data_IF_533507346788
#
_entry.id   IF_533507346788
#
_cell.length_a   1.000
_cell.length_b   1.000
_cell.length_c   1.000
_cell.angle_alpha   90.00
_cell.angle_beta   90.00
_cell.angle_gamma   90.00
#
_symmetry.space_group_name_H-M   'P 1'
#
loop_
_entity.id
_entity.type
_entity.pdbx_description
1 polymer ?
#
# COMPACT_ATOMS: atom_id res chain seq x y z
N UNK A 1 -2.75 -8.24 5.47
CA UNK A 1 -3.22 -6.48 5.89
C UNK A 1 -3.58 -6.27 4.08
N UNK A 2 -2.44 -6.25 3.45
CA UNK A 2 -2.22 -5.93 2.04
C UNK A 2 -3.26 -6.00 1.18
N UNK A 3 -4.27 -7.21 1.39
CA UNK A 3 -5.51 -7.39 0.61
C UNK A 3 -6.15 -6.79 0.79
N UNK A 4 -6.84 -6.46 1.93
CA UNK A 4 -7.50 -5.26 2.78
C UNK A 4 -7.46 -4.27 2.28
N UNK A 5 -6.59 -3.31 1.75
CA UNK A 5 -6.07 -2.33 1.68
C UNK A 5 -5.88 -2.26 0.12
N UNK A 6 -5.73 -3.18 -0.71
CA UNK A 6 -6.12 -3.38 -1.69
C UNK A 6 -7.88 -3.49 -2.48
N UNK A 7 -8.55 -3.56 -1.64
CA UNK A 7 -9.82 -3.56 -1.70
C UNK A 7 -10.75 -2.00 -1.61
N UNK A 8 -9.74 -1.57 -0.68
CA UNK A 8 -10.32 0.42 -0.78
C UNK A 8 -9.42 0.19 -2.29
N UNK A 9 -8.47 0.46 -2.40
CA UNK A 9 -7.23 0.78 -3.77
C UNK A 9 -9.03 0.52 -5.00
N UNK A 10 -9.46 -0.91 -5.20
CA UNK A 10 -10.06 -1.55 -5.87
C UNK A 10 -11.65 -0.99 -5.99
N UNK A 11 -12.42 0.09 -5.15
CA UNK A 11 -13.54 0.43 -5.26
C UNK A 11 -14.15 -0.75 -4.48
N UNK A 12 -13.54 -1.16 -3.56
CA UNK A 12 -14.74 -2.02 -2.83
C UNK A 12 -14.24 -3.49 -2.91
N UNK A 13 -13.22 -3.92 -3.99
CA UNK A 13 -13.56 -5.45 -4.71
C UNK A 13 -12.14 -5.80 -4.00
N UNK A 14 -12.74 -7.09 -3.58
CA UNK A 14 -11.32 -7.88 -2.99
C UNK A 14 -11.22 -8.97 -3.72
N UNK A 15 -9.43 -8.97 -4.20
CA UNK A 15 -9.57 -9.99 -5.53
C UNK A 15 -8.39 -11.23 -4.86
N UNK A 16 -8.86 -12.21 -4.77
CA UNK A 16 -7.71 -13.05 -4.64
C UNK A 16 -5.93 -13.25 -5.04
N UNK A 17 -5.50 -12.90 -4.54
CA UNK A 17 -3.47 -12.90 -4.94
C UNK A 17 -3.18 -14.06 -5.72
N UNK A 18 -2.35 -13.16 -6.73
CA UNK A 18 -1.81 -14.51 -7.54
C UNK A 18 -0.16 -14.15 -7.02
N UNK A 19 0.87 -14.87 -6.85
CA UNK A 19 2.36 -15.08 -7.31
C UNK A 19 2.54 -15.57 -8.95
N UNK A 20 1.79 -16.67 -9.20
CA UNK A 20 2.33 -17.21 -10.51
C UNK A 20 1.25 -16.43 -11.61
N UNK A 21 1.72 -16.15 -12.60
CA UNK A 21 0.34 -15.77 -13.49
C UNK A 21 0.34 -17.00 -14.87
N UNK A 22 0.99 -17.95 -14.22
CA UNK A 22 1.37 -19.16 -15.89
C UNK A 22 1.79 -20.04 -15.75
N UNK A 23 1.86 -21.55 -15.69
CA UNK A 23 2.18 -22.67 -15.39
C UNK A 23 2.84 -23.24 -16.79
N UNK A 24 3.71 -23.46 -17.32
CA UNK A 24 4.28 -23.81 -18.44
C UNK A 24 5.09 -25.18 -18.23
N UNK A 25 4.98 -25.98 -19.20
CA UNK A 25 5.47 -27.26 -19.34
C UNK A 25 7.01 -27.20 -19.78
N UNK A 26 7.93 -28.10 -19.57
CA UNK A 26 9.39 -28.09 -20.25
C UNK A 26 9.17 -28.21 -22.04
N UNK A 27 7.91 -28.20 -22.71
CA UNK A 27 7.85 -27.65 -24.04
C UNK A 27 7.62 -26.43 -24.59
N UNK A 28 7.08 -25.62 -23.53
CA UNK A 28 6.53 -24.02 -23.62
C UNK A 28 5.11 -24.43 -23.51
N UNK A 29 4.26 -25.39 -23.23
CA UNK A 29 2.94 -25.46 -24.04
C UNK A 29 2.71 -24.75 -22.33
N UNK A 30 1.20 -24.29 -22.12
CA UNK A 30 0.95 -23.51 -21.07
C UNK A 30 -0.25 -24.24 -20.55
N UNK A 31 -0.23 -24.91 -19.47
CA UNK A 31 -0.77 -26.21 -18.65
C UNK A 31 -1.89 -25.51 -17.63
N UNK A 32 -1.33 -24.20 -17.05
CA UNK A 32 -2.59 -23.10 -16.65
C UNK A 32 -2.24 -21.85 -16.39
N UNK A 33 -3.34 -20.98 -16.54
CA UNK A 33 -3.09 -19.29 -16.71
C UNK A 33 -4.04 -18.62 -15.42
N UNK A 34 -3.21 -17.68 -14.34
CA UNK A 34 -4.10 -17.41 -13.24
C UNK A 34 -4.23 -16.25 -13.70
N UNK A 35 -5.88 -15.89 -14.39
CA UNK A 35 -6.72 -14.42 -14.27
C UNK A 35 -7.48 -13.51 -13.05
N UNK A 36 -7.02 -12.34 -12.73
CA UNK A 36 -7.72 -11.71 -11.66
C UNK A 36 -9.10 -12.72 -11.59
N UNK A 37 -9.39 -12.84 -9.87
CA UNK A 37 -10.42 -13.77 -9.76
C UNK A 37 -10.82 -12.32 -8.36
N UNK A 38 -12.84 -11.85 -8.65
CA UNK A 38 -12.77 -11.21 -7.47
C UNK A 38 -13.30 -12.49 -6.80
N UNK A 39 -13.20 -12.01 -5.03
CA UNK A 39 -13.64 -12.93 -3.82
C UNK A 39 -14.75 -12.59 -3.52
N UNK A 40 -15.09 -11.46 -3.08
CA UNK A 40 -16.67 -10.70 -2.85
C UNK A 40 -15.97 -9.16 -3.01
N UNK A 41 -17.22 -8.33 -2.49
CA UNK A 41 -17.31 -6.57 -2.52
C UNK A 41 -17.48 -6.20 -1.03
N UNK A 42 -16.20 -6.18 -0.54
CA UNK A 42 -16.58 -6.20 1.36
C UNK A 42 -17.49 -4.95 2.06
N UNK A 43 -16.95 -3.92 0.97
CA UNK A 43 -17.36 -2.36 1.01
C UNK A 43 -18.09 -1.85 -0.55
N UNK A 44 -18.98 -0.76 -0.20
CA UNK A 44 -19.08 -0.10 -1.16
C UNK A 44 -18.03 0.69 -2.49
N UNK A 45 -18.10 1.18 -3.60
CA UNK A 45 -17.20 2.08 -4.09
C UNK A 45 -17.36 3.34 -3.58
N UNK A 46 -18.75 3.90 -3.39
CA UNK A 46 -18.18 5.58 -1.76
C UNK A 46 -17.74 5.03 -0.75
N UNK A 47 -18.30 4.09 0.14
CA UNK A 47 -16.92 3.52 0.92
C UNK A 47 -15.90 4.04 0.63
N UNK A 48 -15.07 3.24 -0.29
CA UNK A 48 -13.85 3.01 -0.48
C UNK A 48 -13.45 4.25 -1.14
N UNK A 49 -13.84 5.19 -1.88
CA UNK A 49 -13.73 6.81 -2.42
C UNK A 49 -13.65 7.50 -0.87
N UNK A 50 -14.34 7.19 -0.14
CA UNK A 50 -14.65 8.14 1.49
C UNK A 50 -13.31 7.79 1.91
N UNK A 51 -13.01 6.31 2.09
CA UNK A 51 -11.51 5.78 3.09
C UNK A 51 -10.66 6.37 2.51
N UNK A 52 -10.29 6.55 1.00
CA UNK A 52 -9.39 6.66 0.15
C UNK A 52 -9.30 8.46 0.79
N UNK A 53 -10.05 9.16 0.85
CA UNK A 53 -9.89 10.42 1.02
C UNK A 53 -9.02 10.53 2.58
N UNK A 54 -9.98 9.71 3.60
CA UNK A 54 -9.11 9.87 4.88
C UNK A 54 -7.98 9.27 4.81
N UNK A 55 -7.21 8.31 4.02
CA UNK A 55 -6.18 7.79 4.16
C UNK A 55 -5.19 8.75 3.35
N UNK A 56 -5.62 9.35 2.45
CA UNK A 56 -4.74 10.63 2.23
C UNK A 56 -4.53 11.85 3.01
N UNK A 57 -5.48 12.22 3.89
CA UNK A 57 -5.19 12.97 5.09
C UNK A 57 -4.40 12.51 6.00
N UNK A 58 -3.50 11.07 6.07
CA UNK A 58 -2.53 10.69 6.94
C UNK A 58 -1.32 10.95 6.40
N UNK A 59 -1.46 11.17 4.95
CA UNK A 59 0.05 11.58 4.52
C UNK A 59 0.69 13.09 4.14
N UNK A 60 -0.39 13.52 4.15
CA UNK A 60 -0.59 15.45 4.29
C UNK A 60 -0.24 16.06 5.30
N UNK A 61 0.52 17.23 5.30
CA UNK A 61 1.05 17.95 6.55
C UNK A 61 -0.48 17.87 7.91
N UNK A 62 0.26 17.57 8.81
CA UNK A 62 -0.20 17.37 9.92
C UNK A 62 -1.48 15.66 10.35
N UNK A 63 -0.46 14.93 9.17
CA UNK A 63 -0.96 13.25 9.29
C UNK A 63 0.09 12.86 9.68
N UNK A 64 -0.10 11.61 10.49
CA UNK A 64 0.90 10.82 11.23
C UNK A 64 1.95 10.25 10.11
N UNK A 65 1.70 9.93 8.77
CA UNK A 65 2.39 9.10 7.64
C UNK A 65 3.14 10.56 6.76
N UNK A 66 3.47 11.77 7.16
CA UNK A 66 3.77 12.39 5.97
C UNK A 66 5.17 11.83 4.91
N UNK A 67 6.03 11.34 5.95
CA UNK A 67 6.98 10.67 5.25
C UNK A 67 6.70 9.49 4.09
N UNK A 68 5.43 8.90 4.40
CA UNK A 68 4.89 8.44 3.17
C UNK A 68 4.86 9.11 1.81
N UNK A 69 4.78 10.15 1.73
CA UNK A 69 4.16 11.08 0.42
C UNK A 69 5.11 10.96 -0.29
N UNK A 70 5.07 10.39 -1.64
CA UNK A 70 6.27 10.28 -3.43
C UNK A 70 5.81 11.49 -3.94
N UNK A 71 7.12 12.26 -3.76
CA UNK A 71 6.28 13.36 -5.05
C UNK A 71 6.02 13.49 -6.36
N UNK A 72 5.21 14.14 -6.72
CA UNK A 72 4.14 13.70 -7.74
C UNK A 72 3.11 13.20 -7.93
N UNK A 73 2.89 12.42 -6.60
CA UNK A 73 2.01 11.18 -7.13
C UNK A 73 1.15 11.50 -5.81
N UNK A 74 -0.55 10.89 -5.41
CA UNK A 74 -1.62 11.60 -4.48
C UNK A 74 -0.97 10.04 -3.71
N UNK A 75 -0.47 9.67 -2.71
CA UNK A 75 -0.45 8.54 -2.03
C UNK A 75 -1.73 8.65 -1.17
N UNK A 76 -2.85 7.61 -0.80
CA UNK A 76 -3.77 7.07 0.25
C UNK A 76 -2.90 6.04 1.10
N UNK A 77 -2.52 6.41 2.14
CA UNK A 77 -1.52 5.55 2.96
C UNK A 77 -2.13 5.55 4.98
N UNK A 78 -1.65 4.53 5.30
CA UNK A 78 -1.98 4.63 7.15
C UNK A 78 -0.94 3.77 7.86
N UNK A 79 -0.54 4.57 8.75
CA UNK A 79 0.42 4.33 9.61
C UNK A 79 -0.07 3.11 10.95
N UNK A 80 1.14 1.98 11.49
CA UNK A 80 0.92 0.84 12.09
C UNK A 80 1.71 1.12 13.07
N UNK A 81 1.66 0.68 14.40
CA UNK A 81 2.83 0.68 15.43
C UNK A 81 1.64 -0.38 16.48
N UNK A 82 2.07 -1.28 16.46
CA UNK A 82 1.78 -2.54 17.48
C UNK A 82 3.06 -2.80 18.86
N UNK A 83 2.13 -3.08 19.60
CA UNK A 83 3.85 -3.73 21.21
C UNK A 83 2.98 -5.33 20.68
N UNK A 84 4.68 -5.72 20.90
CA UNK A 84 3.99 -7.55 20.85
C UNK A 84 4.36 -7.94 22.38
N UNK A 85 3.53 -9.27 22.20
CA UNK A 85 3.61 -9.45 23.67
C UNK A 85 4.88 -9.94 23.92
N UNK A 86 4.71 -10.13 25.41
CA UNK A 86 6.37 -10.35 26.24
C UNK A 86 6.04 -12.12 26.89
N UNK A 87 6.57 -12.94 26.29
CA UNK A 87 6.49 -13.85 26.83
C UNK A 87 6.90 -14.57 28.40
N UNK A 88 7.58 -13.06 28.95
CA UNK A 88 7.68 -13.82 30.67
C UNK A 88 6.41 -13.36 31.66
N UNK A 89 6.15 -12.37 31.31
CA UNK A 89 4.95 -11.97 31.97
C UNK A 89 3.10 -12.02 31.12
N UNK A 90 3.42 -12.28 29.53
CA UNK A 90 2.28 -12.48 29.06
C UNK A 90 1.66 -11.48 28.79
N UNK A 91 1.89 -10.19 29.10
CA UNK A 91 1.41 -8.81 28.85
C UNK A 91 1.70 -8.21 27.53
N UNK A 92 2.05 -6.85 27.27
CA UNK A 92 2.62 -6.09 25.95
C UNK A 92 4.10 -5.91 26.72
N UNK A 93 5.04 -6.29 25.91
CA UNK A 93 6.41 -5.52 25.86
C UNK A 93 5.95 -3.87 25.71
N UNK A 94 7.05 -3.39 26.64
CA UNK A 94 6.90 -1.93 26.93
C UNK A 94 8.35 -1.53 25.54
N UNK A 95 9.31 -2.16 24.98
CA UNK A 95 10.45 -2.31 24.09
C UNK A 95 10.33 -2.97 22.97
N UNK A 96 9.52 -3.87 22.97
CA UNK A 96 9.40 -4.94 21.03
C UNK A 96 7.99 -4.37 20.71
N UNK A 97 8.68 -3.79 19.12
CA UNK A 97 7.10 -3.07 18.81
C UNK A 97 7.63 -3.80 17.11
N UNK A 98 6.37 -3.84 16.55
CA UNK A 98 6.27 -3.71 14.78
C UNK A 98 5.45 -2.60 14.61
N UNK A 99 6.50 -1.81 13.44
CA UNK A 99 6.11 -0.88 13.03
C UNK A 99 6.00 -0.67 11.58
N UNK A 100 4.74 -0.07 11.09
CA UNK A 100 4.35 -0.35 9.51
C UNK A 100 3.59 0.54 8.65
N UNK A 101 3.70 0.36 7.92
CA UNK A 101 2.93 1.40 6.69
C UNK A 101 2.10 0.90 5.33
N UNK A 102 1.43 1.22 4.83
CA UNK A 102 0.66 0.56 4.14
C UNK A 102 -0.20 1.56 3.50
N UNK A 103 -0.26 1.53 2.27
CA UNK A 103 -0.68 2.75 1.44
C UNK A 103 -1.05 2.04 -0.32
N UNK A 104 -1.45 3.06 -1.11
CA UNK A 104 -1.53 2.90 -2.54
C UNK A 104 -1.20 4.40 -3.21
N UNK A 105 -1.08 3.83 -3.90
CA UNK A 105 -0.70 5.46 -5.18
C UNK A 105 -1.51 4.75 -6.82
N UNK A 106 -1.63 5.97 -7.67
CA UNK A 106 -1.87 7.08 -7.23
C UNK A 106 -3.33 6.50 -6.35
N UNK A 107 -3.86 7.76 -6.16
CA UNK A 107 -4.57 7.51 -5.28
C UNK A 107 -6.20 7.62 -5.62
N UNK A 108 -6.05 8.39 -7.06
CA UNK A 108 -7.67 8.39 -7.42
C UNK A 108 -7.45 7.32 -8.73
N UNK A 109 -6.63 6.67 -8.96
CA UNK A 109 -6.18 5.60 -9.90
C UNK A 109 -5.56 4.71 -9.69
N UNK A 110 -5.19 3.92 -9.06
CA UNK A 110 -4.46 3.12 -8.03
C UNK A 110 -4.20 1.88 -8.90
N UNK A 111 -2.77 2.24 -9.07
CA UNK A 111 -1.99 1.02 -9.68
C UNK A 111 -0.82 0.15 -8.90
N UNK A 112 -0.98 0.62 -7.78
CA UNK A 112 0.05 -0.07 -7.12
C UNK A 112 -0.46 -0.11 -5.22
N UNK A 113 -0.38 -1.07 -4.33
CA UNK A 113 -0.47 -0.94 -3.04
C UNK A 113 0.60 -1.95 -2.44
N UNK A 114 1.04 -1.49 -1.65
CA UNK A 114 2.52 -1.55 -0.67
C UNK A 114 2.09 -1.69 0.85
N UNK A 115 2.64 -2.43 1.60
CA UNK A 115 3.13 -2.82 2.64
C UNK A 115 4.59 -2.89 3.06
N UNK A 116 4.78 -2.01 3.90
CA UNK A 116 6.54 -2.38 4.82
C UNK A 116 5.59 -2.49 6.05
N UNK A 117 6.22 -3.41 7.13
CA UNK A 117 6.91 -4.08 8.18
C UNK A 117 7.93 -4.31 8.62
N UNK A 118 8.63 -3.72 9.86
CA UNK A 118 9.39 -3.79 10.37
C UNK A 118 9.31 -4.08 11.64
N UNK A 119 10.15 -5.35 11.90
CA UNK A 119 9.99 -6.02 13.25
C UNK A 119 10.81 -5.44 14.50
N UNK A 120 10.49 -5.36 15.42
CA UNK A 120 11.62 -4.16 16.61
C UNK A 120 12.76 -3.72 16.16
N UNK A 121 12.18 -2.65 15.15
CA UNK A 121 13.09 -1.62 14.97
C UNK A 121 14.06 -0.83 16.38
N UNK A 122 14.96 -0.22 16.62
CA UNK A 122 16.08 -0.41 17.75
C UNK A 122 16.26 1.39 17.87
N UNK A 123 15.92 2.19 16.85
CA UNK A 123 16.09 3.69 17.45
C UNK A 123 14.84 4.41 17.38
N UNK A 124 13.90 3.62 16.79
CA UNK A 124 12.46 4.58 16.67
C UNK A 124 11.39 3.71 16.32
N UNK A 125 9.97 3.93 16.94
CA UNK A 125 9.24 2.83 16.72
C UNK A 125 7.70 3.09 16.23
N UNK A 126 7.71 4.35 15.53
CA UNK A 126 6.81 4.77 14.56
C UNK A 126 6.18 4.12 13.46
N UNK A 127 5.00 3.78 12.96
CA UNK A 127 5.49 3.41 11.85
C UNK A 127 5.26 4.38 10.50
N UNK A 128 5.06 5.68 11.19
CA UNK A 128 5.45 6.92 10.42
C UNK A 128 6.86 7.19 10.15
N UNK A 129 7.61 7.03 11.28
CA UNK A 129 9.18 7.60 11.10
C UNK A 129 10.11 6.26 10.68
N UNK A 130 9.16 5.08 10.73
CA UNK A 130 10.49 4.00 10.85
C UNK A 130 9.58 3.54 8.90
N UNK A 131 8.84 2.97 8.93
CA UNK A 131 8.02 2.27 7.66
C UNK A 131 7.47 2.95 6.85
N UNK A 132 7.25 4.72 6.99
CA UNK A 132 6.56 5.24 5.63
C UNK A 132 7.62 5.47 4.85
N UNK A 133 9.43 6.31 5.35
CA UNK A 133 10.01 6.63 4.40
C UNK A 133 10.92 4.97 3.66
N UNK A 134 10.35 4.11 4.15
CA UNK A 134 10.66 2.67 3.23
C UNK A 134 9.73 2.71 2.35
N UNK A 135 8.23 3.03 3.03
CA UNK A 135 7.98 2.51 1.32
C UNK A 135 8.21 3.68 0.37
N UNK A 136 8.12 5.13 0.86
CA UNK A 136 8.26 6.22 -0.32
C UNK A 136 9.45 5.96 -1.28
N UNK A 137 10.25 5.48 -0.57
CA UNK A 137 11.73 4.84 -1.46
C UNK A 137 11.11 3.65 -2.37
N UNK A 138 10.44 2.63 -1.71
CA UNK A 138 10.12 1.49 -2.93
C UNK A 138 8.74 1.81 -3.62
N UNK A 139 7.60 3.02 -3.63
CA UNK A 139 6.62 3.50 -4.36
C UNK A 139 7.67 4.30 -5.45
N UNK A 140 8.44 4.86 -5.02
CA UNK A 140 9.15 6.06 -6.18
C UNK A 140 9.75 5.75 -7.09
N UNK A 141 10.86 4.21 -6.91
CA UNK A 141 11.64 3.54 -7.57
C UNK A 141 10.04 3.03 -8.54
N UNK A 142 9.06 2.03 -7.65
CA UNK A 142 8.21 1.37 -8.54
C UNK A 142 7.54 1.80 -9.52
N UNK A 143 6.85 2.93 -9.48
CA UNK A 143 6.29 4.27 -10.17
C UNK A 143 6.84 4.07 -11.72
N UNK A 144 7.86 4.70 -11.29
CA UNK A 144 9.37 5.03 -12.56
C UNK A 144 9.61 3.42 -13.15
N UNK A 145 9.26 2.72 -12.55
CA UNK A 145 9.89 1.21 -12.93
C UNK A 145 8.34 1.06 -14.22
N UNK A 146 7.24 1.19 -13.54
CA UNK A 146 6.21 0.79 -13.99
C UNK A 146 5.59 1.72 -15.02
N UNK A 147 6.30 2.94 -15.22
CA UNK A 147 5.60 4.11 -16.28
C UNK A 147 4.29 3.98 -16.28
N UNK A 148 4.05 4.51 -14.57
CA UNK A 148 2.97 5.66 -13.78
C UNK A 148 3.40 6.70 -13.94
N UNK A 149 2.55 7.60 -14.59
CA UNK A 149 2.59 8.99 -15.14
C UNK A 149 2.48 9.79 -13.96
N UNK A 150 3.21 10.97 -13.37
CA UNK A 150 2.90 11.79 -12.55
C UNK A 150 1.56 12.81 -12.47
N UNK A 151 0.47 12.96 -11.50
CA UNK A 151 -0.20 13.20 -11.93
C UNK A 151 -0.01 14.95 -12.46
N UNK A 152 1.23 15.29 -12.11
CA UNK A 152 1.58 17.08 -12.02
C UNK A 152 1.50 17.25 -13.64
N UNK A 153 2.43 16.00 -14.08
CA UNK A 153 2.61 16.12 -15.47
C UNK A 153 1.24 15.28 -16.07
N UNK A 154 0.60 14.83 -15.93
CA UNK A 154 -1.07 14.13 -16.34
C UNK A 154 -1.90 15.73 -16.96
N UNK A 155 -1.88 17.10 -15.55
CA UNK A 155 -2.40 17.98 -15.91
C UNK A 155 -1.60 18.62 -16.77
N UNK A 156 -1.08 18.86 -17.14
CA UNK A 156 -0.27 19.68 -18.12
C UNK A 156 -0.38 19.09 -19.42
N UNK A 157 -0.19 17.57 -19.79
CA UNK A 157 -0.72 16.83 -21.32
C UNK A 157 -1.78 17.24 -21.58
N UNK A 158 -2.77 16.95 -20.35
CA UNK A 158 -4.37 17.74 -20.61
C UNK A 158 -4.42 18.92 -20.85
N UNK A 159 -3.43 19.90 -20.41
CA UNK A 159 -4.00 21.64 -20.96
C UNK A 159 -3.30 21.93 -21.95
N UNK A 160 -2.61 20.97 -22.67
CA UNK A 160 -1.80 21.08 -23.85
C UNK A 160 -2.25 20.77 -25.07
N UNK A 161 -3.73 20.22 -24.53
CA UNK A 161 -4.59 19.37 -25.70
C UNK A 161 -6.25 20.63 -25.96
#
# INVERSE_FOLDING_TARGET
>A
MVMAVSAIANGGWLMRPYVVSEVRSSTGETIARFEPVVRRRPISSQTAKALTEIMRGAVLPGGTGTLGAVPGYDVAGKTGTAQKTDPLTGGYSATRMVSSFVGFLPADDPKLAILVVVDEPQTEHWGGTVAAPVFQRIAAQAVRHLGIVPQTEQGQILAAR
#
